data_IF_998362860103
#
_entry.id   IF_998362860103
#
_cell.length_a   1.000
_cell.length_b   1.000
_cell.length_c   1.000
_cell.angle_alpha   90.00
_cell.angle_beta   90.00
_cell.angle_gamma   90.00
#
_symmetry.space_group_name_H-M   'P 1'
#
loop_
_entity.id
_entity.type
_entity.pdbx_description
1 polymer ?
#
# COMPACT_ATOMS: atom_id res chain seq x y z
N UNK A 1 9.28 -9.74 -2.04
CA UNK A 1 9.62 -10.01 -0.93
C UNK A 1 11.32 -10.67 -0.90
N UNK A 2 11.60 -10.25 0.41
CA UNK A 2 13.29 -10.49 0.86
C UNK A 2 13.01 -11.83 1.99
N UNK A 3 13.66 -13.21 1.64
CA UNK A 3 13.38 -14.09 1.80
C UNK A 3 13.75 -13.69 3.36
N UNK A 4 14.28 -13.32 4.26
CA UNK A 4 15.15 -13.02 5.10
C UNK A 4 14.09 -12.05 6.06
N UNK A 5 13.37 -10.84 5.77
CA UNK A 5 12.73 -9.81 6.19
C UNK A 5 11.09 -9.81 6.02
N UNK A 6 10.87 -10.87 5.44
CA UNK A 6 9.23 -10.54 5.11
C UNK A 6 8.89 -10.24 4.35
N UNK A 7 7.22 -9.24 4.07
CA UNK A 7 6.92 -8.38 3.41
C UNK A 7 6.92 -7.32 4.19
N UNK A 8 7.17 -6.21 3.57
CA UNK A 8 7.10 -4.83 3.48
C UNK A 8 6.19 -3.94 2.36
N UNK A 9 5.73 -2.98 2.74
CA UNK A 9 4.91 -1.87 1.97
C UNK A 9 5.44 0.11 2.30
N UNK A 10 5.79 -0.42 0.71
CA UNK A 10 6.42 1.43 0.47
C UNK A 10 5.18 2.26 0.49
N UNK A 11 4.93 2.90 0.95
CA UNK A 11 4.08 4.09 0.46
C UNK A 11 4.71 5.60 -0.05
N UNK A 12 4.63 6.09 -1.20
CA UNK A 12 5.14 6.95 -1.35
C UNK A 12 4.15 7.71 -2.13
N UNK A 13 4.95 9.22 -2.34
CA UNK A 13 3.93 10.77 -2.73
C UNK A 13 3.64 10.06 -4.47
N UNK A 14 2.46 10.12 -4.96
CA UNK A 14 2.26 10.13 -5.85
C UNK A 14 2.17 11.31 -7.06
N UNK A 15 2.23 11.62 -7.96
CA UNK A 15 2.27 12.81 -9.33
C UNK A 15 3.45 13.56 -9.43
N UNK A 16 3.59 14.99 -9.97
CA UNK A 16 4.83 15.41 -10.37
C UNK A 16 5.41 15.98 -9.79
N UNK A 17 4.87 16.28 -8.18
CA UNK A 17 5.71 16.92 -7.39
C UNK A 17 6.67 15.64 -6.63
N UNK A 18 6.33 14.02 -7.23
CA UNK A 18 7.25 13.37 -6.17
C UNK A 18 8.50 12.73 -7.04
N UNK A 19 8.48 13.10 -8.27
CA UNK A 19 9.69 13.11 -8.80
C UNK A 19 11.00 13.68 -8.49
N UNK A 20 10.46 15.21 -8.08
CA UNK A 20 11.74 15.80 -7.30
C UNK A 20 11.58 15.90 -5.92
N UNK A 21 11.17 14.89 -5.26
CA UNK A 21 10.84 14.93 -3.31
C UNK A 21 11.70 13.70 -3.23
N UNK A 22 11.23 13.09 -3.87
CA UNK A 22 11.84 11.43 -3.34
C UNK A 22 11.39 11.05 -2.06
N UNK A 23 10.09 11.20 -2.53
CA UNK A 23 9.06 11.31 -1.10
C UNK A 23 8.31 10.04 -0.54
N UNK A 24 9.18 9.16 -0.06
CA UNK A 24 8.64 7.65 0.35
C UNK A 24 8.82 7.20 1.90
N UNK A 25 8.35 6.06 2.54
CA UNK A 25 8.56 5.51 3.69
C UNK A 25 8.33 3.87 3.36
N UNK A 26 8.89 2.90 3.90
CA UNK A 26 9.19 2.01 3.88
C UNK A 26 8.82 1.15 5.49
N UNK A 27 7.61 0.35 5.67
CA UNK A 27 6.95 -0.12 6.78
C UNK A 27 7.03 -2.02 6.46
N UNK A 28 7.76 -2.18 7.66
CA UNK A 28 7.41 -4.19 7.63
C UNK A 28 5.82 -4.48 7.55
N UNK A 29 5.70 -5.49 7.45
CA UNK A 29 4.33 -6.10 7.74
C UNK A 29 4.58 -7.73 8.53
N UNK A 30 3.35 -7.73 9.14
CA UNK A 30 2.07 -7.16 9.75
C UNK A 30 1.88 -5.69 10.37
N UNK A 31 1.84 -4.69 9.95
CA UNK A 31 1.66 -3.31 10.78
C UNK A 31 0.32 -3.27 11.43
N UNK A 32 0.61 -2.32 12.70
CA UNK A 32 -0.80 -1.59 12.94
C UNK A 32 -1.20 -0.25 12.76
N UNK A 33 -2.32 0.31 12.85
CA UNK A 33 -2.75 1.24 12.73
C UNK A 33 -1.85 2.92 12.84
N UNK A 34 -1.18 2.57 14.28
CA UNK A 34 -0.56 3.68 14.69
C UNK A 34 0.86 3.61 14.21
N UNK A 35 1.56 2.80 13.72
CA UNK A 35 2.41 2.86 12.63
C UNK A 35 2.30 3.34 11.44
N UNK A 36 0.77 2.78 11.01
CA UNK A 36 0.57 3.16 8.96
C UNK A 36 0.19 4.94 9.36
N UNK A 37 -0.33 5.17 10.52
CA UNK A 37 -0.47 7.14 10.25
C UNK A 37 0.86 7.30 10.92
N UNK A 38 1.59 7.16 11.37
CA UNK A 38 2.92 7.60 11.56
C UNK A 38 3.68 7.76 10.49
N UNK A 39 3.83 6.33 9.95
CA UNK A 39 4.19 6.55 8.29
C UNK A 39 3.96 7.41 7.25
N UNK A 40 2.53 7.62 7.46
CA UNK A 40 1.80 8.50 6.49
C UNK A 40 2.17 9.95 6.73
N UNK A 41 2.34 10.23 8.38
CA UNK A 41 2.57 12.07 8.77
C UNK A 41 3.92 11.76 8.53
N UNK A 42 5.07 11.01 8.40
CA UNK A 42 6.44 11.62 7.82
C UNK A 42 6.60 11.28 6.66
N UNK A 43 5.63 11.55 5.67
CA UNK A 43 5.73 11.54 4.12
C UNK A 43 5.56 13.19 4.44
N UNK A 44 6.58 14.14 3.01
CA UNK A 44 6.55 15.16 2.56
C UNK A 44 4.52 16.01 2.81
N UNK A 45 4.62 15.25 1.87
CA UNK A 45 3.49 14.95 1.01
C UNK A 45 1.99 15.38 1.97
N UNK A 46 2.44 14.88 3.14
CA UNK A 46 1.58 15.09 4.02
C UNK A 46 0.94 16.27 4.63
N UNK A 47 1.58 17.27 4.36
CA UNK A 47 1.12 18.65 4.68
C UNK A 47 -0.05 19.11 3.19
N UNK A 48 -0.68 17.76 2.28
CA UNK A 48 -1.37 18.21 1.63
C UNK A 48 -2.99 17.76 2.18
N UNK A 49 -2.39 16.74 3.24
CA UNK A 49 -3.95 16.06 3.72
C UNK A 49 -5.18 16.91 3.99
N UNK A 50 -4.24 18.13 5.23
CA UNK A 50 -5.21 18.93 5.50
C UNK A 50 -5.82 20.00 4.00
N UNK A 51 -5.54 19.19 2.64
CA UNK A 51 -5.43 20.56 1.89
C UNK A 51 -4.80 21.73 1.63
N UNK A 52 -4.42 22.01 0.45
CA UNK A 52 -3.56 23.31 -0.05
C UNK A 52 -4.34 24.07 -0.78
N UNK A 53 -4.16 25.65 -0.46
CA UNK A 53 -4.83 26.89 -1.00
C UNK A 53 -6.37 26.46 -1.84
N UNK A 54 -7.16 26.36 -1.17
CA UNK A 54 -8.34 26.36 -1.14
C UNK A 54 -9.04 24.28 -1.46
N UNK A 55 -7.80 23.41 -2.00
CA UNK A 55 -7.64 22.37 -2.06
C UNK A 55 -8.35 21.32 -1.18
N UNK A 56 -9.46 20.60 -1.21
CA UNK A 56 -10.34 19.46 -0.42
C UNK A 56 -9.07 19.17 0.59
N UNK A 57 -9.18 18.75 1.60
CA UNK A 57 -8.86 18.26 2.47
C UNK A 57 -9.16 16.14 1.87
N UNK A 58 -8.72 15.40 2.16
CA UNK A 58 -8.26 13.97 2.20
C UNK A 58 -8.86 13.40 3.51
N UNK A 59 -9.69 11.99 3.15
CA UNK A 59 -10.08 11.42 4.63
C UNK A 59 -8.74 10.23 4.51
N UNK A 60 -7.66 11.13 6.07
CA UNK A 60 -6.81 9.55 6.36
C UNK A 60 -7.29 9.03 7.06
N UNK A 61 -8.39 8.75 7.31
CA UNK A 61 -8.80 7.43 8.13
C UNK A 61 -9.60 6.64 7.24
N UNK A 62 -9.82 6.74 6.11
CA UNK A 62 -10.40 5.93 4.81
C UNK A 62 -9.33 5.44 4.49
N UNK A 63 -8.20 6.61 3.99
CA UNK A 63 -6.75 5.93 3.33
C UNK A 63 -6.01 4.58 4.83
N UNK A 64 -5.91 5.02 6.17
CA UNK A 64 -5.54 4.28 6.79
C UNK A 64 -6.27 2.76 7.31
N UNK A 65 -7.80 2.63 6.92
CA UNK A 65 -8.97 1.47 7.13
C UNK A 65 -8.32 0.78 5.75
N UNK A 66 -8.33 1.61 4.27
CA UNK A 66 -8.46 0.61 3.39
C UNK A 66 -6.49 0.13 3.45
N UNK A 67 -5.68 0.64 3.68
CA UNK A 67 -4.36 -0.03 4.02
C UNK A 67 -4.23 -0.80 4.73
N UNK A 68 -4.94 -1.19 6.13
CA UNK A 68 -5.05 -2.18 6.77
C UNK A 68 -5.66 -3.24 6.31
N UNK A 69 -6.79 -2.92 5.90
CA UNK A 69 -7.55 -3.85 5.02
C UNK A 69 -6.55 -4.60 3.68
N UNK A 70 -6.00 -3.80 3.06
CA UNK A 70 -5.15 -4.56 1.82
C UNK A 70 -3.93 -5.15 2.80
N UNK A 71 -3.39 -4.74 3.78
CA UNK A 71 -2.63 -5.73 4.84
C UNK A 71 -2.73 -7.28 4.96
N UNK A 72 -4.03 -6.99 5.53
CA UNK A 72 -5.08 -8.33 5.81
C UNK A 72 -4.94 -9.27 4.67
N UNK A 73 -5.65 -8.82 3.12
CA UNK A 73 -5.60 -9.50 2.63
C UNK A 73 -3.91 -10.01 1.44
N UNK A 74 -3.62 -9.52 1.86
CA UNK A 74 -1.66 -9.24 1.48
C UNK A 74 -0.79 -10.79 2.55
N UNK A 75 -1.30 -10.76 3.83
CA UNK A 75 -0.67 -11.52 4.73
C UNK A 75 -1.36 -13.06 4.64
N UNK A 76 -2.62 -12.70 3.95
CA UNK A 76 -3.90 -14.14 3.42
C UNK A 76 -2.75 -15.26 3.12
N UNK A 77 -2.41 -16.15 3.14
CA UNK A 77 -1.28 -17.43 2.79
C UNK A 77 -2.31 -18.40 2.11
N UNK A 78 -3.31 -18.46 1.79
CA UNK A 78 -4.33 -19.00 1.23
C UNK A 78 -4.28 -17.74 -0.43
N UNK A 79 -3.91 -16.93 -0.41
CA UNK A 79 -4.06 -16.14 -1.60
C UNK A 79 -2.90 -15.94 -2.47
N UNK A 80 -1.39 -16.73 -1.82
CA UNK A 80 -0.66 -17.01 -2.10
C UNK A 80 0.12 -15.11 -2.69
N UNK A 81 -0.18 -14.36 -2.25
CA UNK A 81 0.50 -12.79 -2.87
C UNK A 81 1.98 -12.87 -2.42
N UNK A 82 2.70 -12.36 -3.52
CA UNK A 82 4.57 -12.01 -3.41
C UNK A 82 4.60 -10.82 -3.43
N UNK A 83 3.67 -9.89 -3.88
CA UNK A 83 3.91 -8.64 -4.77
C UNK A 83 2.36 -7.69 -4.88
N UNK A 84 2.33 -7.10 -4.73
CA UNK A 84 1.16 -5.98 -5.07
C UNK A 84 1.36 -4.39 -5.58
N UNK A 85 1.79 -3.90 -6.36
CA UNK A 85 1.87 -3.04 -6.84
C UNK A 85 0.55 -1.92 -6.91
N UNK A 86 0.24 -0.82 -6.38
CA UNK A 86 -0.79 0.28 -6.47
C UNK A 86 -0.61 1.42 -7.10
N UNK A 87 -0.51 2.06 -8.28
CA UNK A 87 -0.06 3.16 -8.63
C UNK A 87 -0.95 3.33 -10.13
N UNK A 88 -1.80 4.23 -10.22
CA UNK A 88 -2.30 5.10 -9.21
C UNK A 88 -3.27 5.23 -8.19
N UNK A 89 -2.85 5.68 -6.91
CA UNK A 89 -3.75 5.48 -5.45
C UNK A 89 -4.52 6.70 -5.89
N UNK A 90 -5.64 7.03 -5.91
CA UNK A 90 -6.23 8.44 -5.55
C UNK A 90 -7.37 8.31 -4.28
N UNK A 91 -7.05 9.11 -3.35
CA UNK A 91 -7.28 9.38 -2.41
C UNK A 91 -8.18 11.02 -2.02
N UNK A 92 -9.57 10.73 -2.05
CA UNK A 92 -10.59 11.89 -2.02
C UNK A 92 -11.05 11.90 -0.75
N UNK A 93 -11.69 12.82 -0.68
CA UNK A 93 -12.48 13.22 0.85
C UNK A 93 -13.64 12.15 1.25
N UNK A 94 -13.84 11.62 0.25
CA UNK A 94 -14.85 10.50 0.69
C UNK A 94 -14.44 9.06 -0.24
N UNK A 95 -13.41 8.70 -0.58
CA UNK A 95 -13.31 7.43 -1.29
C UNK A 95 -11.67 7.44 -1.18
N UNK A 96 -11.32 6.10 -1.35
CA UNK A 96 -9.89 5.66 -1.68
C UNK A 96 -10.37 5.12 -3.04
N UNK A 97 -9.39 5.28 -3.89
CA UNK A 97 -9.52 4.29 -5.22
C UNK A 97 -8.00 3.91 -5.99
N UNK A 98 -7.75 2.65 -6.06
CA UNK A 98 -7.16 2.01 -6.85
C UNK A 98 -7.10 2.18 -8.19
N UNK A 99 -7.17 2.76 -9.48
CA UNK A 99 -7.04 2.84 -10.50
C UNK A 99 -6.75 1.63 -11.76
N UNK A 100 -4.91 1.54 -11.02
CA UNK A 100 -4.25 0.26 -11.48
C UNK A 100 -3.71 -0.53 -10.56
N UNK A 101 -3.47 -1.75 -10.54
CA UNK A 101 -3.22 -2.64 -9.93
C UNK A 101 -2.57 -3.56 -10.36
N UNK A 102 -1.18 -4.00 -10.09
CA UNK A 102 -0.02 -5.15 -11.01
C UNK A 102 -0.29 -6.10 -9.49
N UNK A 103 -0.57 -7.41 -9.29
CA UNK A 103 -0.54 -8.24 -8.88
C UNK A 103 0.50 -10.09 -8.94
N UNK A 104 1.35 -9.78 -8.31
CA UNK A 104 2.32 -11.29 -8.10
C UNK A 104 1.74 -12.40 -7.38
N UNK A 105 1.27 -13.39 -7.51
CA UNK A 105 0.75 -14.45 -6.79
C UNK A 105 1.66 -15.76 -6.74
N UNK A 106 2.12 -16.87 -5.72
CA UNK A 106 2.98 -17.86 -5.61
C UNK A 106 1.70 -18.62 -6.87
N UNK A 107 2.28 -19.17 -7.97
CA UNK A 107 1.65 -19.80 -8.27
C UNK A 107 1.92 -21.43 -8.21
N UNK A 108 1.26 -22.19 -7.60
CA UNK A 108 0.99 -23.07 -6.95
C UNK A 108 1.66 -24.29 -7.85
N UNK A 109 2.69 -25.01 -7.22
CA UNK A 109 3.64 -26.42 -7.81
C UNK A 109 2.01 -26.98 -8.59
N UNK A 110 1.08 -27.59 -9.71
CA UNK A 110 0.30 -28.43 -9.94
C UNK A 110 1.34 -29.15 -9.26
N UNK A 111 0.75 -30.30 -8.34
CA UNK A 111 1.04 -31.14 -8.09
C UNK A 111 1.18 -32.26 -9.12
N UNK A 112 2.32 -32.98 -9.88
CA UNK A 112 2.45 -33.87 -10.66
C UNK A 112 1.43 -35.14 -9.59
N UNK A 113 0.36 -35.30 -9.92
CA UNK A 113 -0.60 -36.26 -10.12
C UNK A 113 0.23 -37.94 -10.52
N UNK A 114 0.89 -38.38 -9.75
CA UNK A 114 1.43 -39.67 -9.84
C UNK A 114 0.66 -40.63 -9.97
N UNK A 115 -0.50 -40.87 -11.36
CA UNK A 115 -0.85 -41.73 -11.14
C UNK A 115 0.36 -43.17 -11.35
N UNK A 116 0.23 -44.14 -10.27
CA UNK A 116 0.51 -45.45 -10.05
C UNK A 116 -1.18 -45.87 -9.48
#
# INVERSE_FOLDING_TARGET
TDPQFGMAMTLAAGGILTELLADAVTILLPTNRNDLENALKSLKISKLFDGFRGGEMIDTEQLVTALLNLVVGVMNPAIGIKEIEINPLFVYKEKVCAVDVLMRIATGTSGAVNNK
#
